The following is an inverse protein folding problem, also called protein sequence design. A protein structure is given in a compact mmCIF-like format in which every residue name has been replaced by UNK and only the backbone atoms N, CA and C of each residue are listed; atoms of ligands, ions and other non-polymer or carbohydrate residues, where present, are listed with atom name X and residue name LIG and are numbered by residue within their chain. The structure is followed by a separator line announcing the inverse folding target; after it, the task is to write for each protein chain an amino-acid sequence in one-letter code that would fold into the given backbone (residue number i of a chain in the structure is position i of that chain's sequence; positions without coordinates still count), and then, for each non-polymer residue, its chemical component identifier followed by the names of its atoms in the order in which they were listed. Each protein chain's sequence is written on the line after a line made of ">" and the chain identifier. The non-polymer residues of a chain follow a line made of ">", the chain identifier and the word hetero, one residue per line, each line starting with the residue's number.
data_IF_563526510026
#
_entry.id   IF_563526510026
#
_cell.length_a   1.000
_cell.length_b   1.000
_cell.length_c   1.000
_cell.angle_alpha   90.00
_cell.angle_beta   90.00
_cell.angle_gamma   90.00
#
_symmetry.space_group_name_H-M   'P 1'
#
loop_
_entity.id
_entity.type
_entity.pdbx_description
1 polymer ?
#
# COMPACT_ATOMS: atom_id res chain seq x y z
N UNK A 1 -15.80 0.71 19.90
CA UNK A 1 -14.50 -0.37 20.45
C UNK A 1 -14.66 -1.54 18.72
N UNK A 2 -13.22 -1.20 18.29
CA UNK A 2 -13.12 -1.97 17.25
C UNK A 2 -13.92 -3.89 17.03
N UNK A 3 -14.88 -3.69 16.83
CA UNK A 3 -15.65 -5.47 16.15
C UNK A 3 -14.06 -6.66 16.79
N UNK A 4 -14.68 -7.66 17.34
CA UNK A 4 -13.68 -8.68 17.28
C UNK A 4 -13.25 -9.67 16.06
N UNK A 5 -14.38 -9.51 15.13
CA UNK A 5 -13.46 -9.90 13.64
C UNK A 5 -12.58 -8.71 12.96
N UNK A 6 -12.46 -7.59 13.23
CA UNK A 6 -11.96 -6.53 12.46
C UNK A 6 -10.59 -6.37 13.44
N UNK A 7 -10.58 -6.53 14.61
CA UNK A 7 -9.42 -7.23 15.61
C UNK A 7 -8.32 -8.39 14.75
N UNK A 8 -9.21 -9.71 14.59
CA UNK A 8 -8.66 -11.18 14.14
C UNK A 8 -7.94 -10.58 12.49
N UNK A 9 -8.86 -9.38 11.76
CA UNK A 9 -8.26 -9.93 10.38
C UNK A 9 -6.78 -8.49 10.42
N UNK A 10 -7.11 -7.90 11.92
CA UNK A 10 -5.62 -6.66 11.48
C UNK A 10 -4.57 -7.05 12.26
N UNK A 11 -4.86 -8.11 13.32
CA UNK A 11 -3.61 -9.32 13.63
C UNK A 11 -3.11 -10.19 12.41
N UNK A 12 -4.21 -10.69 11.90
CA UNK A 12 -3.39 -11.61 10.61
C UNK A 12 -2.45 -10.67 9.87
N UNK A 13 -3.23 -9.58 9.62
CA UNK A 13 -2.54 -8.05 8.11
C UNK A 13 -1.52 -7.73 8.71
N UNK A 14 -0.98 -7.64 10.30
CA UNK A 14 -0.05 -7.01 11.10
C UNK A 14 1.16 -8.14 10.90
N UNK A 15 0.90 -9.55 11.15
CA UNK A 15 1.33 -10.52 11.07
C UNK A 15 1.93 -10.86 9.62
N UNK A 16 1.18 -10.87 8.99
CA UNK A 16 1.69 -10.60 7.52
C UNK A 16 2.93 -9.53 7.03
N UNK A 17 2.14 -8.63 7.72
CA UNK A 17 3.24 -7.39 7.54
C UNK A 17 4.57 -7.39 8.04
N UNK A 18 4.63 -7.83 9.70
CA UNK A 18 5.41 -8.09 10.01
C UNK A 18 7.03 -9.55 9.65
N UNK A 19 6.11 -10.18 9.18
CA UNK A 19 6.84 -11.07 8.44
C UNK A 19 7.41 -10.75 7.15
N UNK A 20 7.34 -10.08 6.22
CA UNK A 20 7.30 -9.41 5.06
C UNK A 20 8.88 -8.42 5.72
N UNK A 21 8.26 -7.19 6.49
CA UNK A 21 9.95 -6.66 6.72
C UNK A 21 10.58 -7.56 7.21
N UNK A 22 10.59 -8.52 7.94
CA UNK A 22 11.81 -9.32 8.43
C UNK A 22 12.51 -9.68 7.29
N UNK A 23 11.38 -10.08 6.50
CA UNK A 23 11.78 -10.45 5.02
C UNK A 23 12.75 -9.84 4.27
N UNK A 24 12.57 -8.80 4.02
CA UNK A 24 13.02 -7.29 3.05
C UNK A 24 14.43 -7.55 3.97
N UNK A 25 14.46 -7.41 5.13
CA UNK A 25 15.37 -6.81 6.02
C UNK A 25 16.58 -7.54 5.60
N UNK A 26 16.31 -9.07 6.26
CA UNK A 26 16.96 -10.12 5.88
C UNK A 26 18.14 -9.94 4.51
N UNK A 27 16.85 -10.12 3.18
CA UNK A 27 17.46 -9.66 1.67
C UNK A 27 18.17 -8.94 1.93
N UNK A 28 18.15 -7.78 2.46
CA UNK A 28 18.96 -6.55 2.42
C UNK A 28 20.48 -6.46 2.74
N UNK A 29 20.19 -7.01 4.11
CA UNK A 29 21.25 -7.61 4.70
C UNK A 29 22.69 -8.45 4.52
N UNK A 30 21.47 -9.99 3.52
CA UNK A 30 22.51 -10.64 2.99
C UNK A 30 22.94 -10.22 1.68
N UNK A 31 22.65 -9.86 0.90
CA UNK A 31 22.56 -9.59 -0.55
C UNK A 31 24.19 -8.69 -0.79
N UNK A 32 24.76 -9.43 -1.49
CA UNK A 32 26.71 -9.08 -1.69
C UNK A 32 26.82 -7.27 -1.93
N UNK A 33 25.74 -6.73 -2.72
CA UNK A 33 25.24 -5.31 -3.41
C UNK A 33 23.93 -5.32 -2.39
N UNK A 34 23.46 -4.01 -1.76
CA UNK A 34 22.41 -3.72 -0.99
C UNK A 34 21.26 -3.23 -1.24
N UNK A 35 20.38 -4.03 -2.07
CA UNK A 35 19.41 -4.19 -3.02
C UNK A 35 18.45 -2.93 -2.67
N UNK A 36 18.42 -1.85 -3.00
CA UNK A 36 17.65 -0.86 -2.32
C UNK A 36 16.23 -1.08 -2.61
N UNK A 37 15.70 -1.70 -3.39
CA UNK A 37 14.36 -2.39 -3.94
C UNK A 37 13.37 -2.95 -2.38
N UNK A 38 14.62 -3.79 -1.72
CA UNK A 38 14.32 -4.53 -0.58
C UNK A 38 13.75 -3.19 0.73
N UNK A 39 14.84 -2.28 0.41
CA UNK A 39 14.05 -1.16 1.44
C UNK A 39 12.55 -0.52 1.03
N UNK A 40 12.87 -0.28 -0.05
CA UNK A 40 11.53 0.55 -0.60
C UNK A 40 9.59 -0.34 0.25
N UNK A 41 10.30 -1.56 -0.73
CA UNK A 41 9.10 -2.78 0.12
C UNK A 41 8.98 -2.79 1.51
N UNK A 42 10.43 -2.63 2.09
CA UNK A 42 10.17 -2.94 3.68
C UNK A 42 9.46 -1.76 4.50
N UNK A 43 9.70 -0.46 3.92
CA UNK A 43 9.05 1.05 3.97
C UNK A 43 7.26 0.96 4.10
N UNK A 44 6.98 -0.04 2.93
CA UNK A 44 6.04 -0.29 2.33
C UNK A 44 5.04 -1.32 3.66
N UNK A 45 5.60 -1.90 3.97
CA UNK A 45 5.49 -2.83 5.03
C UNK A 45 5.20 -2.70 5.96
N UNK A 46 6.36 -1.54 7.09
CA UNK A 46 6.45 -1.44 8.14
C UNK A 46 5.42 -0.38 8.32
N UNK A 47 5.02 0.51 7.39
CA UNK A 47 3.96 1.66 7.37
C UNK A 47 2.84 0.45 7.90
N UNK A 48 2.21 -0.43 6.92
CA UNK A 48 1.55 -1.30 6.88
C UNK A 48 0.92 -1.74 8.50
N UNK A 49 2.22 -2.36 8.85
CA UNK A 49 2.11 -3.05 10.27
C UNK A 49 1.31 -1.82 11.30
N UNK A 50 2.71 -0.92 11.24
CA UNK A 50 1.89 0.18 12.35
C UNK A 50 0.55 0.62 12.28
N UNK A 51 0.36 0.85 11.18
CA UNK A 51 -1.50 1.13 10.75
C UNK A 51 -2.39 0.12 11.44
N UNK A 52 -1.86 -1.30 11.15
CA UNK A 52 -2.96 -2.13 11.79
C UNK A 52 -2.46 -1.92 12.87
N UNK A 53 -1.42 -1.80 13.93
CA UNK A 53 -1.65 -1.77 15.76
C UNK A 53 -2.41 -0.65 15.96
N UNK A 54 -2.31 0.90 14.65
CA UNK A 54 -2.97 1.94 15.25
C UNK A 54 -4.61 1.54 15.35
N UNK A 55 -4.93 1.00 13.82
CA UNK A 55 -6.41 0.60 13.89
C UNK A 55 -6.97 -0.60 15.15
N UNK A 56 -5.98 -1.34 15.30
CA UNK A 56 -6.77 -2.20 16.65
C UNK A 56 -6.88 -1.67 18.13
N UNK A 57 -6.38 -0.07 18.41
CA UNK A 57 -6.37 0.80 19.48
C UNK A 57 -7.85 1.47 19.08
N UNK A 58 -6.53 2.34 18.15
CA UNK A 58 -8.39 3.82 17.41
C UNK A 58 -9.42 3.51 17.01
N UNK A 59 -9.45 2.13 16.59
CA UNK A 59 -10.34 1.79 15.70
C UNK A 59 -10.51 2.34 14.73
N UNK A 60 -10.96 2.59 13.30
CA UNK A 60 -11.39 2.58 11.86
C UNK A 60 -11.24 4.02 11.90
N UNK A 61 -12.33 4.63 12.73
CA UNK A 61 -12.18 6.37 12.42
C UNK A 61 -10.53 6.76 12.53
N UNK A 62 -9.98 7.00 12.93
CA UNK A 62 -8.56 6.99 12.84
C UNK A 62 -7.99 7.48 11.42
N UNK A 63 -8.40 6.63 10.53
CA UNK A 63 -8.22 6.50 8.64
C UNK A 63 -8.54 7.81 8.10
N UNK A 64 -9.80 8.59 8.96
CA UNK A 64 -9.72 9.75 8.54
C UNK A 64 -8.78 10.95 9.28
N UNK A 65 -7.70 10.88 9.73
CA UNK A 65 -6.77 11.45 10.07
C UNK A 65 -5.81 11.91 9.10
N UNK A 66 -5.68 12.89 8.52
CA UNK A 66 -4.33 13.80 7.63
C UNK A 66 -3.37 12.73 8.18
N UNK A 67 -2.73 12.85 9.32
CA UNK A 67 -1.44 12.14 9.19
C UNK A 67 -1.45 10.66 9.25
N UNK A 68 -2.71 10.40 9.87
CA UNK A 68 -2.85 8.85 8.84
C UNK A 68 -2.14 8.64 7.57
N UNK A 69 -3.34 9.50 6.80
CA UNK A 69 -3.38 9.69 5.66
C UNK A 69 -2.22 9.41 4.96
N UNK A 70 -1.49 10.27 5.32
CA UNK A 70 -0.08 11.16 4.97
C UNK A 70 0.95 9.85 5.17
N UNK A 71 1.33 9.35 6.41
CA UNK A 71 1.96 8.24 6.73
C UNK A 71 1.48 6.94 5.96
N UNK A 72 0.59 6.57 5.36
CA UNK A 72 -0.18 5.73 4.61
C UNK A 72 0.13 5.54 3.51
N UNK A 73 0.16 6.73 2.95
CA UNK A 73 0.86 7.32 1.24
C UNK A 73 1.96 6.54 0.88
N UNK A 74 2.90 6.21 1.99
CA UNK A 74 3.98 5.31 1.78
C UNK A 74 3.48 3.78 1.75
N UNK A 75 2.47 3.38 1.98
CA UNK A 75 2.19 1.39 1.51
C UNK A 75 2.63 2.54 0.15
N UNK A 76 1.55 2.45 -1.17
CA UNK A 76 1.60 2.14 -2.24
C UNK A 76 2.80 3.08 -3.33
N UNK A 77 3.13 4.04 -2.25
CA UNK A 77 4.62 4.53 -2.62
C UNK A 77 5.90 3.72 -2.83
N UNK A 78 6.03 3.15 -1.34
CA UNK A 78 7.47 2.83 -1.09
C UNK A 78 6.96 0.79 -2.08
N UNK A 79 5.64 0.40 -1.94
CA UNK A 79 6.16 -1.13 -3.08
C UNK A 79 5.93 -0.65 -4.30
N UNK A 80 5.47 0.20 -5.06
CA UNK A 80 5.37 0.71 -6.31
C UNK A 80 6.86 1.11 -6.74
N UNK A 81 7.51 1.93 -5.67
CA UNK A 81 9.00 2.02 -6.00
C UNK A 81 9.98 1.01 -5.68
N UNK A 82 9.87 -0.12 -4.89
CA UNK A 82 10.29 -1.17 -5.04
C UNK A 82 10.68 -1.59 -6.22
N UNK A 83 9.32 -2.17 -6.73
CA UNK A 83 9.44 -2.50 -8.22
C UNK A 83 9.72 -1.83 -9.34
N UNK A 84 9.30 -0.45 -9.61
CA UNK A 84 10.50 0.35 -10.66
C UNK A 84 11.77 0.01 -10.31
N UNK A 85 12.30 -0.12 -8.66
CA UNK A 85 13.44 0.21 -8.60
C UNK A 85 14.42 -1.69 -9.38
N UNK A 86 13.41 -2.63 -8.73
CA UNK A 86 14.07 -3.95 -9.36
C UNK A 86 13.49 -3.96 -10.24
N UNK A 87 12.65 -3.65 -11.20
CA UNK A 87 12.36 -4.25 -12.21
C UNK A 87 12.12 -3.96 -13.88
N UNK A 88 11.91 -2.09 -13.43
CA UNK A 88 12.11 -1.03 -14.68
C UNK A 88 13.11 0.00 -14.27
N UNK A 89 14.46 -0.74 -14.71
CA UNK A 89 15.75 0.65 -14.64
C UNK A 89 15.55 1.59 -15.37
N UNK A 90 14.77 1.67 -16.62
CA UNK A 90 14.64 2.43 -17.94
C UNK A 90 13.94 3.68 -16.95
N UNK A 91 12.93 3.73 -16.24
CA UNK A 91 12.38 4.90 -15.55
C UNK A 91 12.43 4.74 -13.91
N UNK A 92 13.15 4.14 -13.50
CA UNK A 92 13.37 4.05 -11.80
C UNK A 92 13.49 5.57 -11.48
N UNK A 93 14.20 6.42 -11.97
CA UNK A 93 15.15 7.76 -11.71
C UNK A 93 13.55 8.68 -11.66
N UNK A 94 12.95 9.01 -12.61
CA UNK A 94 12.01 9.67 -12.88
C UNK A 94 10.84 9.36 -11.67
N UNK A 95 10.52 8.02 -11.47
CA UNK A 95 9.91 7.56 -10.60
C UNK A 95 9.86 7.57 -9.28
N UNK A 96 11.23 7.75 -8.75
CA UNK A 96 12.11 8.89 -7.46
C UNK A 96 11.49 9.58 -7.63
N UNK A 97 11.36 10.75 -8.24
CA UNK A 97 11.23 12.11 -8.44
C UNK A 97 9.54 12.05 -8.12
N UNK A 98 9.05 11.47 -8.90
CA UNK A 98 7.39 11.40 -8.54
C UNK A 98 7.29 10.93 -7.62
N UNK A 99 7.58 9.61 -6.40
CA UNK A 99 6.67 9.54 -5.56
C UNK A 99 7.55 10.09 -4.22
N UNK A 100 8.85 10.87 -4.88
CA UNK A 100 8.71 12.33 -3.42
C UNK A 100 8.45 13.71 -3.72
N UNK A 101 7.59 13.94 -4.54
CA UNK A 101 6.83 14.90 -5.38
C UNK A 101 5.46 14.61 -4.44
N UNK A 102 5.11 13.32 -4.71
CA UNK A 102 4.06 13.06 -4.53
C UNK A 102 3.70 12.74 -2.52
N UNK A 103 4.40 12.54 -2.36
CA UNK A 103 4.56 12.17 -0.60
C UNK A 103 4.34 13.69 -0.13
N UNK A 104 5.26 14.85 -0.53
CA UNK A 104 5.39 15.95 -0.07
C UNK A 104 4.14 16.90 -0.71
N UNK A 105 4.16 16.38 -1.55
CA UNK A 105 2.34 16.45 -2.23
C UNK A 105 1.06 16.52 -1.32
N UNK A 106 1.38 15.48 -0.85
CA UNK A 106 0.06 15.08 -0.34
C UNK A 106 0.04 15.26 1.46
N UNK A 107 1.70 15.15 1.61
CA UNK A 107 1.44 15.44 3.05
C UNK A 107 1.13 17.13 3.10
N UNK A 108 1.69 18.01 2.47
CA UNK A 108 1.39 19.40 2.54
C UNK A 108 -0.27 19.27 2.42
N UNK A 109 -0.99 18.95 1.30
CA UNK A 109 -2.28 19.55 1.09
C UNK A 109 -2.74 18.55 2.39
N UNK A 110 -2.47 17.68 2.70
CA UNK A 110 -3.83 16.39 4.19
C UNK A 110 -3.21 17.33 5.16
N UNK A 111 -2.33 17.82 5.42
CA UNK A 111 -1.81 18.34 7.15
C UNK A 111 -1.72 19.81 7.12
N UNK A 112 -2.04 20.66 5.47
CA UNK A 112 -1.99 22.20 5.59
C UNK A 112 -3.45 22.44 5.41
N UNK A 113 -4.70 21.54 5.27
CA UNK A 113 -5.73 21.15 5.36
C UNK A 113 -6.19 21.75 3.74
N UNK A 114 -5.78 21.56 2.88
CA UNK A 114 -5.69 22.09 1.43
C UNK A 114 -6.74 21.59 0.50
N UNK A 115 -8.14 21.01 1.06
CA UNK A 115 -8.78 19.97 0.78
C UNK A 115 -9.23 20.05 -0.83
N UNK A 116 -8.93 20.95 -1.76
CA UNK A 116 -9.49 21.28 -2.98
C UNK A 116 -8.03 20.46 -3.57
N UNK A 117 -6.98 20.56 -3.21
CA UNK A 117 -5.66 20.31 -3.57
C UNK A 117 -5.43 18.51 -3.20
N UNK A 118 -5.56 18.37 -1.94
CA UNK A 118 -5.86 17.01 -1.46
C UNK A 118 -6.73 15.90 -2.34
N UNK A 119 -7.77 16.26 -3.37
CA UNK A 119 -8.96 15.65 -3.89
C UNK A 119 -8.14 15.36 -4.86
N UNK A 120 -6.84 15.67 -5.95
CA UNK A 120 -6.39 15.63 -6.61
C UNK A 120 -4.92 15.01 -6.61
N UNK A 121 -3.84 15.39 -5.79
CA UNK A 121 -3.37 14.92 -5.48
C UNK A 121 -3.25 13.50 -5.11
N UNK A 122 -4.07 12.80 -3.91
CA UNK A 122 -4.16 11.59 -2.99
C UNK A 122 -4.65 11.09 -4.22
N UNK A 123 -5.61 10.79 -5.07
CA UNK A 123 -5.79 10.11 -6.20
C UNK A 123 -5.11 10.18 -7.25
N UNK A 124 -4.20 10.91 -7.81
CA UNK A 124 -3.09 10.95 -8.72
C UNK A 124 -1.85 10.53 -7.96
N UNK A 125 -1.40 10.38 -6.79
CA UNK A 125 -0.46 9.95 -6.62
C UNK A 125 -0.58 8.10 -6.36
N UNK A 126 -1.49 8.28 -5.28
CA UNK A 126 -2.19 6.39 -5.30
C UNK A 126 -2.32 6.12 -6.43
N UNK A 127 -3.25 6.52 -7.83
CA UNK A 127 -3.73 6.16 -8.55
C UNK A 127 -2.43 5.69 -9.37
N UNK A 128 -1.50 5.86 -10.01
CA UNK A 128 -0.14 5.93 -10.61
C UNK A 128 0.56 4.57 -9.42
N UNK A 129 0.55 5.18 -8.44
CA UNK A 129 1.72 3.90 -7.62
C UNK A 129 0.29 2.82 -7.59
N UNK A 130 -1.01 2.88 -7.43
CA UNK A 130 -1.36 1.65 -7.58
C UNK A 130 -1.67 0.67 -8.61
N UNK A 131 -1.83 1.54 -10.18
CA UNK A 131 -1.46 1.00 -11.09
C UNK A 131 0.40 0.37 -11.27
N UNK A 132 0.81 0.54 -11.15
CA UNK A 132 2.21 0.10 -11.05
C UNK A 132 2.61 -1.14 -10.29
N UNK A 133 2.41 -1.21 -8.96
CA UNK A 133 1.43 -2.28 -7.89
C UNK A 133 0.70 -3.03 -9.03
N UNK A 134 -0.27 -2.94 -9.29
CA UNK A 134 -1.12 -4.13 -10.11
C UNK A 134 -0.32 -4.35 -11.08
N UNK A 135 -0.04 -3.54 -12.27
CA UNK A 135 0.50 -4.29 -13.78
C UNK A 135 1.69 -4.29 -13.65
N UNK A 136 2.46 -3.53 -12.70
CA UNK A 136 3.88 -4.56 -12.93
C UNK A 136 4.27 -5.30 -12.98
N UNK A 137 3.92 -6.41 -11.86
CA UNK A 137 4.23 -7.82 -11.81
C UNK A 137 4.00 -8.68 -13.31
N UNK A 138 3.12 -8.59 -13.71
CA UNK A 138 2.26 -9.34 -14.85
C UNK A 138 3.53 -8.84 -16.01
N UNK A 139 4.26 -7.46 -16.08
CA UNK A 139 4.78 -6.94 -17.23
C UNK A 139 6.41 -6.86 -17.26
N UNK A 140 6.54 -7.38 -15.28
CA UNK A 140 7.91 -7.12 -15.24
C UNK A 140 8.78 -8.50 -15.70
N UNK A 141 9.85 -8.23 -16.20
CA UNK A 141 10.87 -9.07 -16.96
C UNK A 141 12.18 -9.90 -16.05
N UNK A 142 11.98 -11.17 -16.40
CA UNK A 142 12.59 -11.79 -14.84
C UNK A 142 12.44 -12.17 -13.60
N UNK A 143 11.05 -11.29 -13.50
CA UNK A 143 10.28 -11.74 -12.09
C UNK A 143 10.22 -13.48 -11.59
N UNK A 144 10.00 -13.89 -10.34
CA UNK A 144 9.85 -14.66 -10.19
C UNK A 144 8.33 -15.64 -10.04
N UNK A 145 8.33 -16.80 -10.31
CA UNK A 145 7.02 -17.83 -11.06
C UNK A 145 6.12 -17.54 -9.53
N UNK A 146 5.31 -17.23 -9.99
CA UNK A 146 4.54 -16.35 -8.81
C UNK A 146 3.87 -14.95 -8.49
N UNK A 147 5.19 -14.07 -8.80
CA UNK A 147 5.08 -13.05 -8.11
C UNK A 147 3.78 -12.27 -8.69
N UNK A 148 2.63 -12.47 -9.98
CA UNK A 148 1.76 -11.54 -10.32
C UNK A 148 0.72 -12.04 -9.00
N UNK A 149 0.95 -12.42 -8.11
CA UNK A 149 0.20 -12.33 -6.83
C UNK A 149 0.48 -11.06 -6.23
N UNK A 150 1.82 -10.27 -6.23
CA UNK A 150 1.58 -9.00 -5.83
C UNK A 150 1.05 -7.62 -6.48
N UNK A 151 0.60 -8.33 -8.00
CA UNK A 151 -0.68 -7.45 -8.94
C UNK A 151 -1.45 -7.99 -8.48
N UNK A 152 -2.00 -8.70 -7.73
CA UNK A 152 -3.65 -8.89 -6.90
C UNK A 152 -3.84 -8.34 -6.27
N UNK A 153 -2.11 -8.07 -5.13
CA UNK A 153 -2.37 -7.60 -3.73
C UNK A 153 -2.61 -5.71 -4.28
N UNK A 154 -1.95 -5.57 -5.21
CA UNK A 154 -2.21 -4.29 -5.87
C UNK A 154 -3.70 -3.82 -6.31
N UNK A 155 -4.04 -4.77 -7.22
CA UNK A 155 -6.06 -4.85 -7.57
C UNK A 155 -6.81 -4.77 -6.08
N UNK A 156 -6.46 -5.66 -4.58
CA UNK A 156 -7.06 -5.56 -3.96
C UNK A 156 -7.25 -4.41 -3.39
N UNK A 157 -6.00 -3.97 -3.05
CA UNK A 157 -6.13 -2.10 -2.24
C UNK A 157 -6.41 -1.04 -3.26
N UNK A 158 -5.90 -1.18 -4.89
CA UNK A 158 -6.68 -0.55 -5.81
C UNK A 158 -8.56 -0.15 -5.46
N UNK A 159 -8.82 -1.71 -5.80
CA UNK A 159 -10.44 -1.01 -5.12
C UNK A 159 -10.64 -0.93 -3.92
N UNK A 160 -10.50 -0.89 -2.69
CA UNK A 160 -10.44 -0.48 -1.72
C UNK A 160 -10.59 1.22 -1.71
N UNK A 161 -8.76 1.54 -2.30
CA UNK A 161 -8.43 2.86 -2.72
C UNK A 161 -9.88 3.78 -3.40
N UNK A 162 -10.26 3.32 -4.51
CA UNK A 162 -11.00 4.09 -5.73
C UNK A 162 -12.72 3.47 -4.90
N UNK A 163 -13.55 2.76 -4.08
CA UNK A 163 -14.03 2.98 -3.58
C UNK A 163 -14.18 4.02 -2.40
N UNK A 164 -13.55 3.89 -1.41
CA UNK A 164 -12.92 4.99 -0.58
C UNK A 164 -12.98 6.53 -1.67
N UNK A 165 -12.40 6.59 -2.61
CA UNK A 165 -12.35 7.88 -3.09
C UNK A 165 -13.79 8.39 -3.69
N UNK A 166 -14.29 7.72 -3.88
CA UNK A 166 -15.88 7.59 -4.80
C UNK A 166 -17.01 8.08 -3.11
N UNK A 167 -16.96 7.94 -2.08
CA UNK A 167 -17.35 7.88 -1.07
C UNK A 167 -17.03 9.37 -0.40
N UNK A 168 -15.33 9.65 -0.85
CA UNK A 168 -15.29 11.03 -0.21
C UNK A 168 -15.84 12.30 -0.74
N UNK A 169 -16.08 11.79 -2.08
CA UNK A 169 -16.69 12.34 -3.30
C UNK A 169 -17.90 12.81 -2.85
N UNK A 170 -18.70 12.09 -1.58
CA UNK A 170 -20.02 11.97 -1.90
C UNK A 170 -20.98 10.34 -3.06
N UNK A 171 -20.33 10.05 -3.49
CA UNK A 171 -20.84 8.91 -4.76
C UNK A 171 -20.50 7.71 -4.08
N UNK A 172 -20.86 6.51 -4.70
CA UNK A 172 -20.46 5.64 -4.55
C UNK A 172 -19.82 4.63 -5.81
N UNK A 173 -19.03 3.86 -5.46
CA UNK A 173 -18.84 2.58 -6.84
C UNK A 173 -19.79 1.75 -6.64
N UNK A 174 -20.34 1.10 -8.28
CA UNK A 174 -21.26 0.46 -8.01
C UNK A 174 -22.22 0.27 -6.76
N UNK A 175 -21.43 -1.37 -6.06
CA UNK A 175 -22.51 -1.64 -4.97
C UNK A 175 -21.40 -1.49 -3.83
N UNK A 176 -20.17 -0.47 -3.70
CA UNK A 176 -19.25 -0.11 -2.80
C UNK A 176 -19.99 1.16 -2.09
N UNK A 177 -21.04 0.66 -1.41
CA UNK A 177 -21.71 1.77 -0.51
C UNK A 177 -20.38 1.85 0.80
N UNK A 178 -20.85 3.21 1.41
CA UNK A 178 -19.82 3.06 2.59
C UNK A 178 -19.88 2.33 3.84
N UNK A 179 -21.60 1.97 4.21
CA UNK A 179 -21.46 0.57 4.89
C UNK A 179 -20.65 -0.74 4.21
N UNK A 180 -20.92 -0.93 3.24
CA UNK A 180 -20.19 -2.24 2.44
C UNK A 180 -18.71 -2.49 2.45
N UNK A 181 -18.32 -0.72 2.27
CA UNK A 181 -16.24 -0.85 2.23
C UNK A 181 -16.15 -1.16 3.64
N UNK A 182 -16.68 -0.31 5.04
CA UNK A 182 -16.54 -0.35 6.16
C UNK A 182 -16.74 -2.47 6.34
N UNK A 183 -17.53 -2.60 5.83
CA UNK A 183 -17.87 -4.32 6.22
C UNK A 183 -16.93 -4.92 5.75
N UNK A 184 -15.72 -5.14 4.30
CA UNK A 184 -14.67 -5.67 4.19
C UNK A 184 -13.50 -5.66 4.08
N UNK A 185 -13.67 -4.16 4.67
CA UNK A 185 -12.21 -3.41 5.16
C UNK A 185 -10.92 -4.44 5.52
N UNK A 186 -11.37 -4.73 7.05
CA UNK A 186 -10.10 -5.37 7.51
C UNK A 186 -10.16 -7.13 6.60
N UNK A 187 -10.66 -7.48 6.50
CA UNK A 187 -10.98 -8.89 5.40
C UNK A 187 -10.26 -8.38 3.98
N UNK A 188 -10.17 -7.52 3.70
CA UNK A 188 -9.63 -7.05 2.57
C UNK A 188 -8.35 -6.60 2.34
N UNK A 189 -8.00 -6.28 3.62
CA UNK A 189 -6.41 -6.45 3.83
C UNK A 189 -5.50 -7.05 4.19
N UNK A 190 -6.34 -8.01 4.45
CA UNK A 190 -5.60 -9.10 5.52
C UNK A 190 -5.85 -10.17 3.94
N UNK A 191 -6.63 -10.30 2.79
CA UNK A 191 -6.33 -11.24 1.73
C UNK A 191 -4.74 -10.20 1.31
N UNK A 192 -4.74 -8.87 0.69
CA UNK A 192 -4.27 -7.54 0.48
C UNK A 192 -2.75 -8.32 0.90
N UNK A 193 -2.50 -8.52 1.76
CA UNK A 193 -1.45 -8.44 2.99
C UNK A 193 -0.58 -10.26 2.68
N UNK A 194 -1.56 -10.95 2.37
CA UNK A 194 -1.58 -12.71 1.75
C UNK A 194 -1.00 -12.40 0.90
N UNK A 195 -1.77 -11.59 -0.32
CA UNK A 195 -1.46 -11.81 -1.90
C UNK A 195 0.11 -11.26 -1.76
N UNK A 196 0.43 -9.94 -1.54
CA UNK A 196 1.88 -9.92 -1.27
C UNK A 196 3.02 -10.73 -0.42
N UNK A 197 2.43 -11.30 -0.03
CA UNK A 197 3.20 -12.39 0.82
C UNK A 197 3.36 -13.83 -0.14
N UNK A 198 2.47 -14.24 -0.71
CA UNK A 198 2.80 -14.87 -1.85
C UNK A 198 3.52 -15.04 -3.04
N UNK A 199 3.28 -13.42 -3.47
CA UNK A 199 3.86 -12.72 -4.63
C UNK A 199 5.19 -12.64 -4.06
N UNK A 200 6.11 -12.06 -3.19
CA UNK A 200 6.88 -11.66 -2.70
C UNK A 200 7.75 -12.93 -2.26
N UNK A 201 7.47 -13.75 -1.66
CA UNK A 201 8.22 -14.92 -1.04
C UNK A 201 8.33 -16.24 -2.03
N UNK A 202 7.91 -16.24 -3.13
CA UNK A 202 8.12 -17.46 -3.97
C UNK A 202 9.58 -17.51 -4.32
N UNK A 203 10.37 -18.20 -4.41
CA UNK A 203 11.31 -18.37 -4.89
C UNK A 203 12.03 -17.22 -5.74
N UNK A 204 12.74 -16.09 -5.06
CA UNK A 204 13.56 -15.54 -5.86
C UNK A 204 15.18 -15.46 -4.96
#
# INVERSE_FOLDING_TARGET
>A
MTPIKDIVFLLLTGGLAAYLCWYFWQRYNHASRKALHNIYYLMGFAVLLVSGVLLIFLGLDILASPYVLTVASLIPLGISMGLAEEYFPSWKKYFKWFALVGFLAIAITSIGGMDSLKKIAVPLFHGVAGLVIFLGPFVAKGAPKGFWWVGIGGLLIGLGGIALAFISMGAQLLFFSPAFVMLILTPLLFLMAGAFTLGFTKKG
#
